data_IF_401768417615
#
_entry.id   IF_401768417615
#
_cell.length_a   1.000
_cell.length_b   1.000
_cell.length_c   1.000
_cell.angle_alpha   90.00
_cell.angle_beta   90.00
_cell.angle_gamma   90.00
#
_symmetry.space_group_name_H-M   'P 1'
#
loop_
_entity.id
_entity.type
_entity.pdbx_description
1 polymer ?
#
# COMPACT_ATOMS: atom_id res chain seq x y z
N UNK A 1 2.71 10.43 13.16
CA UNK A 1 4.12 9.51 12.56
C UNK A 1 4.44 8.61 13.88
N UNK A 2 4.57 7.24 13.68
CA UNK A 2 4.68 6.38 14.95
C UNK A 2 6.53 6.14 15.24
N UNK A 3 6.89 6.39 16.74
CA UNK A 3 8.07 5.92 16.68
C UNK A 3 8.95 5.09 15.85
N UNK A 4 8.71 3.92 15.45
CA UNK A 4 9.09 2.49 14.81
C UNK A 4 9.15 3.25 13.44
N UNK A 5 8.50 4.08 12.74
CA UNK A 5 8.97 4.43 11.81
C UNK A 5 10.17 5.46 11.69
N UNK A 6 11.20 5.13 10.34
CA UNK A 6 12.42 5.80 10.03
C UNK A 6 11.99 6.37 8.52
N UNK A 7 11.28 8.02 8.49
CA UNK A 7 11.24 8.13 7.29
C UNK A 7 12.38 8.52 6.51
N UNK A 8 13.46 9.44 6.85
CA UNK A 8 15.06 9.25 6.88
C UNK A 8 15.51 7.82 5.67
N UNK A 9 15.12 7.07 6.82
CA UNK A 9 15.41 5.41 5.84
C UNK A 9 14.48 4.98 4.91
N UNK A 10 13.31 5.59 4.33
CA UNK A 10 12.44 5.01 3.84
C UNK A 10 11.61 4.04 4.14
N UNK A 11 11.14 3.89 5.78
CA UNK A 11 10.84 3.12 6.34
C UNK A 11 9.29 3.18 6.85
N UNK A 12 8.39 2.57 6.58
CA UNK A 12 6.67 2.88 7.27
C UNK A 12 6.49 1.66 8.34
N UNK A 13 6.00 1.39 9.42
CA UNK A 13 6.08 0.36 10.23
C UNK A 13 4.85 -0.10 10.10
N UNK A 14 3.68 1.44 9.80
CA UNK A 14 2.52 0.51 9.11
C UNK A 14 1.57 1.23 8.07
N UNK A 15 0.18 0.27 7.61
CA UNK A 15 -0.10 0.91 6.13
C UNK A 15 -0.38 2.65 6.68
N UNK A 16 -0.66 2.70 7.69
CA UNK A 16 -1.44 4.30 8.21
C UNK A 16 -0.03 5.25 8.31
N UNK A 17 0.95 4.89 8.64
CA UNK A 17 2.24 5.80 8.93
C UNK A 17 2.72 6.20 6.95
N UNK A 18 2.54 5.42 6.00
CA UNK A 18 2.87 5.56 4.95
C UNK A 18 1.66 6.21 4.11
N UNK A 19 0.30 5.97 4.44
CA UNK A 19 -1.15 6.72 4.22
C UNK A 19 -0.93 8.13 4.30
N UNK A 20 -0.76 8.36 5.61
CA UNK A 20 -0.78 9.72 6.42
C UNK A 20 0.31 10.55 5.56
N UNK A 21 1.39 9.93 5.49
CA UNK A 21 2.79 10.32 4.56
C UNK A 21 2.03 10.82 2.88
N UNK A 22 1.31 10.24 2.24
CA UNK A 22 1.32 10.22 0.54
C UNK A 22 -0.22 11.09 0.61
N UNK A 23 -1.28 10.88 1.37
CA UNK A 23 -2.47 11.58 1.90
C UNK A 23 -2.61 13.27 1.29
N UNK A 24 -1.16 14.34 1.84
CA UNK A 24 -0.97 15.09 1.47
C UNK A 24 -0.78 15.82 -0.14
N UNK A 25 -0.11 14.80 -0.61
CA UNK A 25 0.54 14.62 -1.85
C UNK A 25 -0.74 14.32 -2.93
N UNK A 26 -1.04 13.00 -2.05
CA UNK A 26 -2.43 12.20 -2.99
C UNK A 26 -3.71 12.37 -2.39
N UNK A 27 -4.61 13.49 -2.52
CA UNK A 27 -6.28 13.02 -1.58
C UNK A 27 -6.74 11.58 -2.01
N UNK A 28 -6.61 11.23 -3.36
CA UNK A 28 -7.16 9.30 -3.96
C UNK A 28 -6.39 8.94 -3.86
N UNK A 29 -7.09 7.68 -3.29
CA UNK A 29 -5.35 6.85 -3.19
C UNK A 29 -6.17 5.15 -3.70
N UNK A 30 -5.22 3.99 -4.42
CA UNK A 30 -6.05 2.84 -4.32
C UNK A 30 -4.48 1.78 -3.02
N UNK A 31 -5.42 0.86 -2.55
CA UNK A 31 -4.87 -0.15 -2.14
C UNK A 31 -5.24 -1.35 -2.74
N UNK A 32 -3.82 -1.88 -3.34
CA UNK A 32 -4.08 -3.41 -4.43
C UNK A 32 -3.48 -3.92 -3.28
N UNK A 33 -4.06 -5.30 -3.20
CA UNK A 33 -3.85 -6.79 -3.21
C UNK A 33 -3.09 -7.18 -3.80
N UNK A 34 -1.55 -7.03 -3.82
CA UNK A 34 -0.53 -7.59 -4.74
C UNK A 34 -0.54 -9.56 -5.19
N UNK A 35 -1.16 -10.17 -4.14
CA UNK A 35 -1.45 -11.03 -3.91
C UNK A 35 -2.46 -11.94 -4.72
N UNK A 36 -2.74 -11.40 -4.88
CA UNK A 36 -4.27 -12.12 -5.96
C UNK A 36 -3.61 -11.65 -7.71
N UNK A 37 -2.38 -10.94 -7.64
CA UNK A 37 -2.08 -11.26 -9.15
C UNK A 37 -0.59 -12.09 -9.11
N UNK A 38 -0.66 -12.76 -7.79
CA UNK A 38 0.92 -13.54 -8.00
C UNK A 38 2.12 -12.94 -7.64
N UNK A 39 2.45 -11.72 -7.09
CA UNK A 39 3.43 -10.99 -6.77
C UNK A 39 4.06 -11.67 -5.59
N UNK A 40 5.10 -12.48 -5.65
CA UNK A 40 6.35 -13.12 -4.46
C UNK A 40 6.69 -12.12 -3.95
N UNK A 41 7.35 -10.95 -3.87
CA UNK A 41 8.06 -10.15 -3.38
C UNK A 41 7.21 -9.00 -2.96
N UNK A 42 5.82 -8.50 -3.54
CA UNK A 42 4.70 -7.41 -2.77
C UNK A 42 3.63 -7.91 -2.18
N UNK A 43 3.61 -7.88 -1.43
CA UNK A 43 1.97 -7.87 -0.26
C UNK A 43 0.97 -7.07 -1.00
N UNK A 44 1.36 -5.81 -1.03
CA UNK A 44 0.60 -4.76 -0.90
C UNK A 44 0.92 -3.39 -1.81
N UNK A 45 0.14 -2.59 -2.23
CA UNK A 45 0.56 -1.48 -3.17
C UNK A 45 -0.26 -0.50 -2.87
N UNK A 46 0.34 1.32 -2.46
CA UNK A 46 -0.63 2.30 -2.57
C UNK A 46 -0.35 2.87 -4.03
N UNK A 47 -1.56 3.01 -4.82
CA UNK A 47 -1.13 3.55 -6.25
C UNK A 47 -2.11 5.24 -6.61
N UNK A 48 -1.70 5.65 -6.76
CA UNK A 48 -2.46 6.69 -7.41
C UNK A 48 -3.27 6.55 -8.28
N UNK A 49 -4.94 7.39 -8.52
CA UNK A 49 -5.58 7.25 -9.47
C UNK A 49 -5.16 6.97 -10.68
N UNK A 50 -4.37 6.85 -11.12
CA UNK A 50 -3.69 6.97 -12.62
C UNK A 50 -3.40 5.52 -12.31
N UNK A 51 -3.01 4.72 -11.41
CA UNK A 51 -2.52 2.95 -11.04
C UNK A 51 -0.74 3.46 -11.21
N UNK A 52 -0.47 4.15 -11.21
CA UNK A 52 1.29 4.87 -10.34
C UNK A 52 1.05 4.21 -8.82
N UNK A 53 2.29 3.34 -8.46
CA UNK A 53 2.96 2.62 -7.43
C UNK A 53 3.46 3.84 -6.75
N UNK A 54 3.06 4.24 -5.73
CA UNK A 54 3.70 5.06 -4.76
C UNK A 54 4.32 4.47 -3.59
N UNK A 55 3.92 3.29 -2.74
CA UNK A 55 4.23 3.07 -1.73
C UNK A 55 3.86 1.04 -2.09
N UNK A 56 5.34 0.64 -1.46
CA UNK A 56 5.55 -1.18 -1.63
C UNK A 56 5.75 -1.25 0.24
N UNK A 57 4.47 -2.51 0.07
CA UNK A 57 4.76 -3.48 1.50
C UNK A 57 5.34 -5.20 0.89
N UNK A 58 6.65 -4.85 1.43
CA UNK A 58 7.55 -5.84 1.18
C UNK A 58 6.51 -7.19 1.59
N UNK A 59 7.21 -8.30 0.97
CA UNK A 59 6.94 -9.67 1.61
C UNK A 59 8.16 -9.77 2.43
N UNK A 60 7.47 -11.16 3.80
CA UNK A 60 8.43 -11.31 4.63
C UNK A 60 9.96 -12.06 3.77
N UNK A 61 11.06 -11.73 4.65
CA UNK A 61 11.44 -11.17 5.95
C UNK A 61 11.09 -9.42 6.21
N UNK A 62 11.01 -8.66 5.12
CA UNK A 62 11.20 -7.25 5.28
C UNK A 62 9.84 -6.44 5.61
N UNK A 63 9.13 -6.82 6.82
CA UNK A 63 7.93 -5.80 7.43
C UNK A 63 8.01 -4.86 7.02
N UNK A 64 6.92 -4.10 6.58
CA UNK A 64 6.74 -2.39 6.29
C UNK A 64 6.32 -1.93 5.66
N UNK A 65 6.58 -0.98 5.30
CA UNK A 65 6.02 -0.01 4.21
C UNK A 65 7.14 0.47 3.84
N UNK A 66 7.37 1.50 2.08
CA UNK A 66 8.34 2.12 1.99
C UNK A 66 7.90 2.98 0.66
N UNK A 67 8.20 4.25 0.26
CA UNK A 67 8.17 4.70 -1.13
C UNK A 67 8.78 4.13 -1.70
N UNK A 68 7.94 3.97 -2.82
CA UNK A 68 8.52 3.94 -4.77
C UNK A 68 9.75 4.94 -4.73
N UNK A 69 11.05 4.53 -4.83
CA UNK A 69 12.17 5.61 -5.15
C UNK A 69 11.93 5.34 -6.66
N UNK A 70 12.23 4.18 -7.47
CA UNK A 70 12.73 4.05 -8.65
C UNK A 70 11.47 3.49 -9.13
N UNK A 71 11.71 3.24 -10.90
CA UNK A 71 10.54 3.38 -11.80
C UNK A 71 10.48 1.90 -11.65
N UNK A 72 11.52 1.17 -11.97
CA UNK A 72 11.61 -0.24 -11.97
C UNK A 72 10.94 -1.14 -10.81
N UNK A 73 10.87 -0.79 -9.21
CA UNK A 73 10.85 -1.53 -8.32
C UNK A 73 9.51 -1.89 -8.07
N UNK A 74 8.61 -1.80 -8.86
CA UNK A 74 6.93 -1.99 -9.18
C UNK A 74 6.44 -1.51 -10.39
N UNK A 75 4.90 -2.68 -10.72
CA UNK A 75 5.17 -2.08 -12.14
C UNK A 75 3.74 -1.45 -12.05
N UNK A 76 3.52 -0.34 -12.58
CA UNK A 76 2.29 0.63 -12.89
C UNK A 76 1.07 0.12 -13.54
N UNK A 77 -0.04 0.35 -13.41
CA UNK A 77 -1.12 -0.29 -14.26
C UNK A 77 -2.23 0.20 -14.28
N UNK A 78 -3.09 0.28 -14.85
CA UNK A 78 -4.50 1.39 -15.18
C UNK A 78 -5.50 0.25 -13.90
N UNK A 79 -6.24 1.08 -12.82
CA UNK A 79 -6.89 0.13 -11.85
C UNK A 79 -8.28 -0.24 -12.76
N UNK A 80 -8.38 -1.53 -12.90
CA UNK A 80 -9.73 -2.35 -13.08
C UNK A 80 -10.70 -2.36 -11.88
N UNK A 81 -11.14 -1.81 -10.91
CA UNK A 81 -12.01 -1.83 -10.01
C UNK A 81 -12.91 -3.09 -10.18
N UNK A 82 -13.11 -4.00 -11.40
CA UNK A 82 -14.18 -5.01 -11.35
C UNK A 82 -12.98 -6.36 -11.41
N UNK A 83 -12.09 -6.43 -11.12
CA UNK A 83 -11.00 -7.13 -10.76
C UNK A 83 -10.41 -7.53 -9.62
N UNK A 84 -11.12 -6.67 -8.46
CA UNK A 84 -11.56 -6.80 -6.83
C UNK A 84 -9.81 -6.94 -6.38
N UNK A 85 -8.77 -6.39 -7.16
CA UNK A 85 -7.01 -6.39 -6.19
C UNK A 85 -7.22 -5.41 -5.54
N UNK A 86 -8.05 -4.07 -6.18
CA UNK A 86 -7.99 -3.19 -5.52
C UNK A 86 -9.43 -1.96 -4.89
N UNK A 87 -8.67 -1.68 -3.86
CA UNK A 87 -9.78 -0.84 -3.01
C UNK A 87 -9.43 0.53 -2.83
N UNK A 88 -10.64 1.17 -3.61
CA UNK A 88 -10.37 2.57 -3.24
C UNK A 88 -10.37 3.56 -1.96
N UNK A 89 -9.44 4.51 -2.00
CA UNK A 89 -9.27 4.88 -0.13
C UNK A 89 -9.63 6.43 -0.58
N UNK A 90 -10.71 6.86 -0.51
CA UNK A 90 -11.61 8.27 -0.41
C UNK A 90 -11.68 9.06 0.64
N UNK A 91 -10.92 8.50 1.91
CA UNK A 91 -10.76 9.52 3.06
C UNK A 91 -9.99 8.50 4.55
N UNK A 92 -9.22 9.11 4.97
CA UNK A 92 -8.74 8.19 6.54
C UNK A 92 -9.46 6.85 6.64
N UNK A 93 -10.66 7.59 7.21
CA UNK A 93 -11.42 6.15 7.49
C UNK A 93 -11.77 5.37 6.81
N UNK A 94 -11.52 5.56 5.45
CA UNK A 94 -11.86 3.88 4.58
C UNK A 94 -10.48 3.83 4.56
N UNK A 95 -9.70 4.14 4.59
CA UNK A 95 -7.67 3.21 4.66
C UNK A 95 -8.13 2.55 5.75
N UNK A 96 -8.04 3.04 6.94
CA UNK A 96 -7.87 2.21 8.01
C UNK A 96 -9.12 0.97 8.04
N UNK A 97 -10.13 1.13 7.15
CA UNK A 97 -10.88 0.19 7.10
C UNK A 97 -10.71 -0.87 6.45
N UNK A 98 -9.87 -0.62 5.16
CA UNK A 98 -9.38 -1.37 4.40
C UNK A 98 -7.65 -2.03 4.93
N UNK A 99 -6.96 -1.35 5.77
CA UNK A 99 -5.90 -1.98 6.20
C UNK A 99 -6.16 -3.01 7.37
N UNK A 100 -7.36 -2.77 7.99
CA UNK A 100 -8.30 -3.92 8.91
C UNK A 100 -8.18 -4.89 8.53
N UNK A 101 -9.65 -4.66 7.60
CA UNK A 101 -10.02 -6.33 6.83
C UNK A 101 -8.42 -6.88 5.91
N UNK A 102 -7.73 -6.66 5.52
CA UNK A 102 -6.76 -7.32 5.20
C UNK A 102 -5.82 -7.80 5.84
N UNK A 103 -5.98 -7.35 7.31
CA UNK A 103 -4.60 -8.04 8.07
C UNK A 103 -5.59 -9.17 8.96
N UNK A 104 -7.23 -9.13 8.96
CA UNK A 104 -7.67 -10.27 9.88
C UNK A 104 -7.56 -11.46 8.48
N UNK A 105 -7.68 -11.18 7.16
CA UNK A 105 -7.43 -12.29 5.86
C UNK A 105 -5.64 -12.95 6.18
N UNK A 106 -5.29 -12.37 6.33
CA UNK A 106 -3.68 -12.49 6.71
C UNK A 106 -3.43 -13.55 8.19
N UNK A 107 -4.47 -13.33 9.38
CA UNK A 107 -4.14 -13.60 10.15
C UNK A 107 -4.85 -15.25 10.15
N UNK A 108 -5.91 -15.38 9.33
CA UNK A 108 -6.76 -16.62 9.30
C UNK A 108 -6.35 -17.65 8.20
N UNK A 109 -5.15 -17.27 7.64
CA UNK A 109 -4.43 -18.37 6.68
C UNK A 109 -3.31 -19.67 7.25
#
# INVERSE_FOLDING_TARGET
MCDLCRADGNYFHTPECVYDQLASEYPVMWLRDSTRIGACYTLRELLSPEGMVQAIQNAPPVTGWRLRMRYNEATDEEIDPQRGDCIELLSRTDALLAFRSLQDDTASA
#
